data_IF_891356096234
#
_entry.id   IF_891356096234
#
_cell.length_a   1.000
_cell.length_b   1.000
_cell.length_c   1.000
_cell.angle_alpha   90.00
_cell.angle_beta   90.00
_cell.angle_gamma   90.00
#
_symmetry.space_group_name_H-M   'P 1'
#
loop_
_entity.id
_entity.type
_entity.pdbx_description
1 polymer ?
#
# COMPACT_ATOMS: atom_id res chain seq x y z
N UNK A 1 22.99 -35.85 68.10
CA UNK A 1 21.47 -35.21 69.08
C UNK A 1 21.83 -33.75 68.89
N UNK A 2 20.43 -33.38 68.75
CA UNK A 2 19.81 -31.91 68.36
C UNK A 2 19.45 -31.85 66.73
N UNK A 3 18.58 -32.27 66.82
CA UNK A 3 17.47 -31.74 65.33
C UNK A 3 17.82 -29.76 65.22
N UNK A 4 17.46 -29.52 63.69
CA UNK A 4 16.92 -28.38 63.86
C UNK A 4 15.68 -28.70 62.53
N UNK A 5 14.28 -28.72 62.73
CA UNK A 5 13.33 -29.06 61.94
C UNK A 5 12.92 -27.49 61.64
N UNK A 6 13.23 -27.22 60.82
CA UNK A 6 12.29 -25.40 59.81
C UNK A 6 11.50 -25.81 59.56
N UNK A 7 10.04 -25.56 59.92
CA UNK A 7 8.54 -25.73 59.37
C UNK A 7 8.48 -24.66 58.47
N UNK A 8 8.31 -25.03 57.05
CA UNK A 8 7.35 -24.13 56.18
C UNK A 8 6.89 -24.45 56.18
N UNK A 9 5.69 -23.03 57.23
CA UNK A 9 3.92 -23.12 57.11
C UNK A 9 4.03 -23.05 55.86
N UNK A 10 2.50 -23.86 55.12
CA UNK A 10 1.62 -24.27 54.73
C UNK A 10 0.60 -22.77 54.63
N UNK A 11 0.78 -21.55 54.26
CA UNK A 11 -0.48 -20.50 54.16
C UNK A 11 -1.46 -21.09 52.70
N UNK A 12 -2.08 -21.84 52.90
CA UNK A 12 -3.49 -21.55 51.99
C UNK A 12 -4.15 -20.26 52.46
N UNK A 13 -4.06 -19.34 51.58
CA UNK A 13 -4.52 -17.90 51.89
C UNK A 13 -5.46 -18.30 50.26
N UNK A 14 -6.67 -18.98 50.68
CA UNK A 14 -7.75 -18.80 49.32
C UNK A 14 -8.05 -17.42 48.99
N UNK A 15 -7.06 -16.97 47.77
CA UNK A 15 -7.89 -15.96 46.96
C UNK A 15 -8.90 -16.12 46.13
N UNK A 16 -10.13 -15.44 46.34
CA UNK A 16 -10.93 -15.66 45.35
C UNK A 16 -9.98 -14.88 44.04
N UNK A 17 -10.35 -15.51 43.25
CA UNK A 17 -10.02 -14.92 41.91
C UNK A 17 -11.20 -14.86 41.14
N UNK A 18 -12.32 -13.84 41.54
CA UNK A 18 -13.62 -13.59 40.84
C UNK A 18 -12.90 -12.12 40.40
N UNK A 19 -11.98 -12.21 39.27
CA UNK A 19 -11.47 -11.21 38.61
C UNK A 19 -12.85 -11.80 37.38
N UNK A 20 -13.86 -10.76 37.36
CA UNK A 20 -14.11 -11.06 35.76
C UNK A 20 -13.48 -10.62 34.77
N UNK A 21 -13.34 -11.28 34.12
CA UNK A 21 -12.94 -11.11 32.84
C UNK A 21 -14.34 -10.87 31.84
N UNK A 22 -14.68 -9.66 31.72
CA UNK A 22 -15.36 -8.44 31.10
C UNK A 22 -14.89 -9.07 29.80
N UNK A 23 -15.96 -10.01 29.02
CA UNK A 23 -15.32 -10.30 27.83
C UNK A 23 -15.65 -8.81 27.12
N UNK A 24 -14.47 -8.52 26.53
CA UNK A 24 -14.39 -7.18 25.74
C UNK A 24 -15.38 -7.76 24.36
N UNK A 25 -16.30 -7.23 24.45
CA UNK A 25 -17.15 -7.56 23.24
C UNK A 25 -16.91 -6.90 22.26
N UNK A 26 -15.93 -7.33 20.95
CA UNK A 26 -15.36 -7.05 20.16
C UNK A 26 -16.62 -6.44 18.82
N UNK A 27 -16.76 -5.04 19.72
CA UNK A 27 -17.80 -3.98 19.07
C UNK A 27 -16.91 -4.10 17.49
N UNK A 28 -17.09 -4.28 16.26
CA UNK A 28 -16.70 -4.24 14.63
C UNK A 28 -16.60 -2.76 14.97
N UNK A 29 -15.30 -2.20 14.79
CA UNK A 29 -15.00 -0.86 14.37
C UNK A 29 -16.14 -0.25 13.43
N UNK A 30 -16.95 1.00 14.04
CA UNK A 30 -17.80 1.70 13.12
C UNK A 30 -16.93 2.28 12.08
N UNK A 31 -17.47 3.06 10.58
CA UNK A 31 -17.46 3.41 9.79
C UNK A 31 -16.38 4.52 9.97
N UNK A 32 -16.42 5.31 10.53
CA UNK A 32 -15.84 6.41 11.33
C UNK A 32 -14.43 6.01 12.24
N UNK A 33 -14.43 5.13 12.34
CA UNK A 33 -13.12 4.34 13.21
C UNK A 33 -12.24 3.95 12.52
N UNK A 34 -12.91 3.41 11.21
CA UNK A 34 -11.92 3.12 10.35
C UNK A 34 -11.32 4.15 9.22
N UNK A 35 -11.99 4.71 9.27
CA UNK A 35 -11.41 6.44 8.44
C UNK A 35 -10.23 6.57 9.56
N UNK A 36 -10.56 7.38 10.79
CA UNK A 36 -9.41 7.68 11.76
C UNK A 36 -7.97 6.27 11.57
N UNK A 37 -8.83 4.90 11.21
CA UNK A 37 -7.25 3.92 11.53
C UNK A 37 -6.51 4.24 9.81
N UNK A 38 -7.14 4.60 9.39
CA UNK A 38 -6.86 4.71 7.87
C UNK A 38 -6.11 6.13 7.89
N UNK A 39 -6.42 7.02 8.31
CA UNK A 39 -6.00 8.54 8.43
C UNK A 39 -4.53 8.48 9.76
N UNK A 40 -4.62 7.62 10.59
CA UNK A 40 -3.66 7.61 11.58
C UNK A 40 -2.29 6.76 10.79
N UNK A 41 -2.48 5.65 10.11
CA UNK A 41 -1.65 5.13 9.35
C UNK A 41 -1.18 5.97 8.24
N UNK A 42 -1.88 6.66 7.47
CA UNK A 42 -0.95 7.43 6.65
C UNK A 42 -0.45 8.63 7.15
N UNK A 43 -0.22 8.53 8.08
CA UNK A 43 0.18 9.99 9.18
C UNK A 43 1.23 9.35 9.45
N UNK A 44 1.28 8.47 10.18
CA UNK A 44 2.56 7.49 10.34
C UNK A 44 3.74 7.22 9.23
N UNK A 45 3.10 6.89 8.37
CA UNK A 45 3.58 6.63 6.69
C UNK A 45 4.37 7.67 6.34
N UNK A 46 3.12 8.26 6.07
CA UNK A 46 4.01 9.90 5.31
C UNK A 46 5.20 10.52 6.15
N UNK A 47 5.02 10.67 7.39
CA UNK A 47 5.86 10.65 8.47
C UNK A 47 7.15 10.23 8.14
N UNK A 48 7.49 8.58 8.13
CA UNK A 48 8.83 8.10 8.38
C UNK A 48 9.06 8.39 6.86
N UNK A 49 8.28 8.44 5.49
CA UNK A 49 8.76 8.68 4.50
C UNK A 49 9.42 9.78 4.70
N UNK A 50 8.90 11.35 4.70
CA UNK A 50 9.44 12.29 5.17
C UNK A 50 10.53 12.56 6.00
N UNK A 51 10.70 11.86 6.73
CA UNK A 51 11.96 11.51 7.62
C UNK A 51 13.46 11.08 6.40
N UNK A 52 12.87 9.92 5.72
CA UNK A 52 13.93 9.39 5.20
C UNK A 52 14.14 10.33 3.35
N UNK A 53 13.05 10.83 2.83
CA UNK A 53 13.23 11.20 1.83
C UNK A 53 13.77 12.90 1.86
N UNK A 54 14.11 13.53 3.18
CA UNK A 54 14.30 14.63 3.33
C UNK A 54 16.10 14.23 4.41
N UNK A 55 15.99 13.57 4.28
CA UNK A 55 17.80 13.18 4.91
C UNK A 55 17.74 14.02 6.74
N UNK A 56 16.56 13.55 7.07
CA UNK A 56 16.74 14.53 8.70
C UNK A 56 17.81 13.97 8.93
N UNK A 57 18.39 14.96 9.95
CA UNK A 57 19.52 14.19 11.13
C UNK A 57 18.63 14.29 12.48
N UNK A 58 19.46 13.57 13.55
CA UNK A 58 18.39 13.37 14.75
C UNK A 58 17.78 14.81 15.38
N UNK A 59 19.11 15.63 15.22
CA UNK A 59 18.70 17.01 16.17
C UNK A 59 17.43 17.85 14.99
N UNK A 60 17.10 17.55 13.60
CA UNK A 60 16.23 18.16 13.26
C UNK A 60 14.83 17.57 13.04
N UNK A 61 15.07 16.09 13.28
CA UNK A 61 13.51 15.35 13.42
C UNK A 61 13.29 15.48 14.87
N UNK A 62 14.10 15.62 15.89
CA UNK A 62 13.46 16.10 17.16
C UNK A 62 12.86 17.74 17.41
N UNK A 63 13.46 18.50 16.68
CA UNK A 63 12.78 19.83 16.46
C UNK A 63 11.31 19.71 15.21
N UNK A 64 11.65 18.73 14.25
CA UNK A 64 10.65 18.81 13.12
C UNK A 64 9.57 17.87 13.70
N UNK A 65 9.45 16.85 14.40
CA UNK A 65 8.46 16.31 14.33
C UNK A 65 7.27 16.39 15.35
N UNK A 66 7.11 17.38 16.34
CA UNK A 66 6.30 18.16 16.90
C UNK A 66 5.53 18.77 16.53
N UNK A 67 6.45 20.35 15.77
CA UNK A 67 6.08 20.46 14.67
C UNK A 67 5.25 19.97 13.59
N UNK A 68 5.55 18.88 12.77
CA UNK A 68 4.59 18.14 12.06
C UNK A 68 3.37 17.70 12.60
N UNK A 69 3.33 16.98 14.01
CA UNK A 69 2.47 16.77 14.44
C UNK A 69 1.34 17.64 15.19
N UNK A 70 1.64 19.16 14.95
CA UNK A 70 0.90 20.26 14.66
C UNK A 70 0.01 20.86 13.97
N UNK A 71 0.59 20.13 12.78
CA UNK A 71 0.70 21.00 10.91
C UNK A 71 -0.65 19.38 10.78
N UNK A 72 -0.63 18.24 11.25
CA UNK A 72 -1.09 17.43 10.77
C UNK A 72 -2.88 17.58 11.53
N UNK A 73 -2.82 17.78 12.91
CA UNK A 73 -3.81 17.87 13.44
C UNK A 73 -4.25 19.35 13.24
N UNK A 74 -4.19 20.39 12.69
CA UNK A 74 -4.74 21.38 11.89
C UNK A 74 -4.76 21.32 10.76
N UNK A 75 -4.49 20.54 10.14
CA UNK A 75 -4.52 20.05 8.73
C UNK A 75 -6.11 19.13 8.32
N UNK A 76 -6.06 18.42 9.47
CA UNK A 76 -7.68 17.07 9.85
C UNK A 76 -8.79 18.11 9.70
N UNK A 77 -8.80 19.75 10.68
CA UNK A 77 -9.98 19.98 10.67
C UNK A 77 -10.63 20.25 9.50
N UNK A 78 -9.30 20.56 8.68
CA UNK A 78 -9.99 21.35 7.40
C UNK A 78 -10.24 20.49 6.22
N UNK A 79 -9.32 19.29 6.65
CA UNK A 79 -10.42 17.53 5.98
C UNK A 79 -11.34 17.14 5.96
N UNK A 80 -11.56 17.44 7.61
CA UNK A 80 -12.84 16.75 8.23
C UNK A 80 -14.06 18.04 7.35
N UNK A 81 -13.56 18.86 7.81
CA UNK A 81 -14.70 20.20 6.98
C UNK A 81 -15.01 19.76 5.48
N UNK A 82 -14.15 19.41 4.67
CA UNK A 82 -14.37 19.12 3.14
C UNK A 82 -14.78 18.18 3.24
N UNK A 83 -14.93 17.10 3.63
CA UNK A 83 -15.66 15.71 3.86
C UNK A 83 -17.33 15.71 3.91
N UNK A 84 -17.33 16.66 5.05
CA UNK A 84 -18.56 17.25 5.56
C UNK A 84 -19.17 17.90 4.50
N UNK A 85 -18.52 18.58 3.26
CA UNK A 85 -19.19 19.51 2.10
C UNK A 85 -19.49 18.55 1.08
N UNK A 86 -18.18 17.74 1.08
CA UNK A 86 -18.91 16.36 -0.05
C UNK A 86 -20.45 15.81 0.62
N UNK A 87 -20.32 15.35 1.92
CA UNK A 87 -21.25 14.77 2.50
C UNK A 87 -22.71 15.30 2.18
N UNK A 88 -22.93 16.64 2.64
CA UNK A 88 -23.55 17.74 2.83
C UNK A 88 -24.33 17.46 0.83
N UNK A 89 -23.54 17.69 0.42
CA UNK A 89 -23.47 18.41 -1.35
C UNK A 89 -24.40 16.79 -1.88
N UNK A 90 -23.55 15.78 -1.35
CA UNK A 90 -23.87 14.59 -2.41
C UNK A 90 -25.57 14.61 -1.77
N UNK A 91 -25.48 14.23 -0.38
CA UNK A 91 -27.51 14.69 -0.24
C UNK A 91 -28.21 15.16 -0.32
N UNK A 92 -27.64 16.40 -0.65
CA UNK A 92 -28.65 17.37 -0.91
C UNK A 92 -28.92 17.22 -2.59
N UNK A 93 -28.39 17.33 -3.53
CA UNK A 93 -28.14 16.28 -4.50
C UNK A 93 -28.97 15.06 -4.71
N UNK A 94 -28.98 14.24 -4.08
CA UNK A 94 -30.16 13.16 -3.59
C UNK A 94 -31.75 13.42 -3.72
N UNK A 95 -31.85 14.76 -3.41
CA UNK A 95 -33.33 15.31 -2.86
C UNK A 95 -33.89 15.72 -4.70
N UNK A 96 -35.30 15.64 -4.19
CA UNK A 96 -35.65 15.39 -5.84
C UNK A 96 -36.54 16.91 -5.90
N UNK A 97 -35.32 17.76 -5.80
CA UNK A 97 -35.47 19.22 -6.22
C UNK A 97 -35.99 19.54 -7.44
N UNK A 98 -35.51 20.65 -7.54
CA UNK A 98 -36.16 21.63 -9.48
C UNK A 98 -34.41 21.39 -9.50
N UNK A 99 -34.18 22.42 -10.86
CA UNK A 99 -33.13 22.14 -11.39
C UNK A 99 -32.13 23.48 -11.19
N UNK A 100 -32.90 24.89 -10.47
CA UNK A 100 -32.69 26.19 -9.90
C UNK A 100 -32.59 26.16 -8.56
N UNK A 101 -33.13 24.86 -7.78
CA UNK A 101 -32.60 24.40 -6.27
C UNK A 101 -31.20 24.16 -6.04
N UNK A 102 -31.24 23.06 -6.93
CA UNK A 102 -29.98 22.23 -7.43
C UNK A 102 -28.45 23.18 -7.88
N UNK A 103 -28.98 24.66 -8.73
CA UNK A 103 -28.06 25.17 -9.10
C UNK A 103 -27.19 25.99 -8.22
N UNK A 104 -28.39 26.74 -7.13
CA UNK A 104 -27.89 27.21 -5.78
C UNK A 104 -27.33 26.21 -5.02
N UNK A 105 -27.34 25.30 -4.72
CA UNK A 105 -26.65 23.97 -3.92
C UNK A 105 -25.02 24.14 -4.38
N UNK A 106 -25.05 23.80 -5.68
CA UNK A 106 -23.84 23.40 -6.55
C UNK A 106 -23.28 24.95 -6.07
N UNK A 107 -23.52 25.70 -6.50
CA UNK A 107 -22.83 27.43 -6.16
C UNK A 107 -22.68 27.46 -4.97
N UNK A 108 -22.87 27.26 -3.36
CA UNK A 108 -22.87 27.05 -2.61
C UNK A 108 -22.13 26.06 -1.88
N UNK A 109 -22.03 25.02 -2.27
CA UNK A 109 -20.80 23.75 -2.32
C UNK A 109 -19.68 24.12 -2.66
N UNK A 110 -19.64 24.27 -3.91
CA UNK A 110 -18.24 25.48 -4.45
C UNK A 110 -17.89 26.40 -3.67
N UNK A 111 -18.49 27.18 -3.84
CA UNK A 111 -17.39 28.03 -2.94
C UNK A 111 -17.28 28.01 -1.13
N UNK A 112 -17.92 27.35 -0.32
CA UNK A 112 -17.69 26.68 0.66
C UNK A 112 -15.88 25.53 0.60
N UNK A 113 -16.42 24.64 -1.08
CA UNK A 113 -14.88 23.88 -0.91
C UNK A 113 -14.09 25.04 -1.30
N UNK A 114 -13.63 25.64 -2.09
CA UNK A 114 -12.72 26.58 -2.50
C UNK A 114 -12.44 27.29 -1.00
N UNK A 115 -13.03 27.75 -0.34
CA UNK A 115 -12.34 28.06 1.14
C UNK A 115 -11.59 27.37 1.83
N UNK A 116 -12.18 25.93 1.51
CA UNK A 116 -11.60 25.25 2.28
C UNK A 116 -10.34 24.52 1.82
N UNK A 117 -10.41 24.93 0.46
CA UNK A 117 -8.59 24.74 0.06
C UNK A 117 -7.98 26.17 0.23
N UNK A 118 -8.55 27.43 0.32
CA UNK A 118 -7.56 28.42 0.99
C UNK A 118 -7.12 28.45 2.41
N UNK A 119 -8.03 27.64 3.13
CA UNK A 119 -7.91 27.20 4.17
C UNK A 119 -6.18 26.45 4.31
N UNK A 120 -6.55 25.34 3.27
CA UNK A 120 -5.47 24.49 3.75
C UNK A 120 -3.75 24.85 2.86
N UNK A 121 -4.57 26.24 1.84
CA UNK A 121 -2.86 26.95 1.58
C UNK A 121 -2.31 27.54 2.23
N UNK A 122 -3.56 28.63 3.39
CA UNK A 122 -2.75 29.57 4.46
C UNK A 122 -2.15 28.43 5.51
N UNK A 123 -2.66 27.27 5.69
CA UNK A 123 -1.78 26.59 6.91
C UNK A 123 -0.19 26.20 6.33
N UNK A 124 -0.58 25.33 4.70
CA UNK A 124 1.03 25.12 4.31
C UNK A 124 1.97 26.09 4.34
N UNK A 125 1.19 27.34 4.05
CA UNK A 125 2.33 28.50 4.28
C UNK A 125 2.67 29.10 5.86
N UNK A 126 1.56 28.88 6.88
CA UNK A 126 2.01 29.05 7.70
C UNK A 126 3.23 28.02 8.31
N UNK A 127 3.29 26.59 8.08
CA UNK A 127 3.59 25.69 8.52
C UNK A 127 5.31 25.55 7.48
N UNK A 128 5.10 26.35 6.59
CA UNK A 128 6.14 26.29 5.50
C UNK A 128 7.46 27.33 6.32
N UNK A 129 7.13 28.34 6.57
CA UNK A 129 7.91 29.58 7.31
C UNK A 129 8.53 29.13 8.87
N UNK A 130 8.01 28.25 9.35
CA UNK A 130 8.41 27.64 10.66
C UNK A 130 9.23 26.06 10.27
N UNK A 131 9.02 25.36 8.96
CA UNK A 131 9.57 24.30 8.57
C UNK A 131 11.42 24.84 8.35
N UNK A 132 11.09 25.89 7.36
CA UNK A 132 12.36 26.07 6.78
C UNK A 132 13.47 26.82 7.91
N UNK A 133 12.86 27.29 9.12
CA UNK A 133 13.57 27.36 10.01
C UNK A 133 14.65 26.09 11.28
N UNK A 134 13.56 25.13 10.82
CA UNK A 134 14.19 23.91 11.13
C UNK A 134 15.19 23.08 10.72
N UNK A 135 14.39 23.08 9.07
CA UNK A 135 15.46 21.69 7.87
C UNK A 135 15.78 22.27 7.11
N UNK A 136 16.08 23.81 6.52
CA UNK A 136 16.11 24.39 5.49
C UNK A 136 15.28 24.38 4.99
N UNK A 137 14.70 25.59 3.84
CA UNK A 137 13.98 26.48 3.12
C UNK A 137 13.81 25.07 1.76
N UNK A 138 15.19 24.33 1.15
CA UNK A 138 15.22 23.08 0.19
C UNK A 138 14.56 21.55 0.97
N UNK A 139 14.35 21.92 1.95
CA UNK A 139 13.81 20.08 2.88
C UNK A 139 12.43 20.60 2.81
N UNK A 140 12.03 21.78 3.58
CA UNK A 140 11.10 22.21 3.68
C UNK A 140 10.26 22.61 2.53
N UNK A 141 10.44 22.86 1.24
CA UNK A 141 9.88 22.53 -0.47
C UNK A 141 9.91 21.43 -0.64
N UNK A 142 11.04 20.65 -0.43
CA UNK A 142 10.66 19.01 -0.68
C UNK A 142 9.71 18.22 0.60
N UNK A 143 9.26 18.66 1.38
CA UNK A 143 8.21 18.27 2.45
C UNK A 143 6.81 18.41 1.61
N UNK A 144 6.81 19.60 1.51
CA UNK A 144 5.36 20.42 0.28
C UNK A 144 5.48 19.59 -0.97
N UNK A 145 6.08 19.37 -1.15
CA UNK A 145 5.97 18.56 -2.69
C UNK A 145 5.78 17.22 -2.89
N UNK A 146 6.10 16.82 -1.45
CA UNK A 146 6.56 15.07 -1.22
C UNK A 146 4.69 15.04 -0.62
N UNK A 147 4.21 15.95 -0.05
CA UNK A 147 2.72 15.69 0.35
C UNK A 147 1.97 15.72 -0.70
N UNK A 148 2.11 16.77 -1.51
CA UNK A 148 1.11 17.03 -2.68
C UNK A 148 1.48 15.81 -3.71
N UNK A 149 1.91 15.51 -3.68
CA UNK A 149 2.18 14.12 -4.77
C UNK A 149 1.72 13.15 -4.08
N UNK A 150 1.40 13.02 -3.09
CA UNK A 150 0.75 11.65 -1.99
C UNK A 150 -0.45 12.05 -1.61
N UNK A 151 -0.82 13.40 -1.41
CA UNK A 151 -2.31 13.61 -1.58
C UNK A 151 -2.93 13.78 -3.32
N UNK A 152 -2.59 14.04 -4.11
CA UNK A 152 -2.68 13.91 -5.49
C UNK A 152 -3.15 11.82 -5.91
N UNK A 153 -2.57 11.49 -4.96
CA UNK A 153 -2.87 9.81 -5.46
C UNK A 153 -4.38 9.26 -4.47
N UNK A 154 -4.21 10.25 -3.51
CA UNK A 154 -5.45 10.05 -2.41
C UNK A 154 -6.38 10.54 -3.58
N UNK A 155 -6.52 11.77 -3.70
CA UNK A 155 -7.72 12.31 -4.42
C UNK A 155 -7.76 11.37 -5.90
N UNK A 156 -6.95 11.29 -6.70
CA UNK A 156 -7.15 10.24 -7.59
C UNK A 156 -8.09 9.27 -7.61
N UNK A 157 -7.28 8.15 -6.63
CA UNK A 157 -7.93 6.74 -5.60
C UNK A 157 -9.59 7.00 -5.58
N UNK A 158 -9.61 8.37 -4.93
CA UNK A 158 -11.30 8.95 -4.84
C UNK A 158 -11.96 9.47 -5.92
N UNK A 159 -11.51 10.01 -6.48
CA UNK A 159 -12.25 10.49 -7.53
C UNK A 159 -13.07 9.22 -8.32
N UNK A 160 -11.77 8.28 -8.88
CA UNK A 160 -12.39 7.08 -9.70
C UNK A 160 -13.49 6.34 -9.29
N UNK A 161 -14.05 6.85 -7.39
CA UNK A 161 -15.50 6.45 -6.75
C UNK A 161 -16.87 7.55 -7.35
N UNK A 162 -16.13 9.03 -7.34
CA UNK A 162 -16.94 9.87 -7.56
C UNK A 162 -17.34 10.28 -9.18
N UNK A 163 -16.22 10.06 -9.97
CA UNK A 163 -16.62 10.67 -11.27
C UNK A 163 -17.88 10.06 -11.79
N UNK A 164 -18.24 8.79 -11.25
CA UNK A 164 -20.09 8.37 -12.31
C UNK A 164 -20.87 9.49 -11.40
N UNK A 165 -20.68 9.79 -10.71
CA UNK A 165 -22.08 10.57 -10.00
C UNK A 165 -21.84 12.05 -10.97
N UNK A 166 -21.01 12.43 -11.10
CA UNK A 166 -20.75 13.86 -11.41
C UNK A 166 -21.05 14.32 -12.83
N UNK A 167 -20.95 13.10 -14.10
CA UNK A 167 -21.00 13.42 -15.42
C UNK A 167 -22.73 13.02 -15.22
N UNK A 168 -23.37 13.90 -14.70
CA UNK A 168 -24.95 13.75 -15.97
C UNK A 168 -24.40 13.22 -17.21
N UNK A 169 -24.30 12.27 -17.87
CA UNK A 169 -24.56 11.91 -19.55
C UNK A 169 -25.84 12.76 -19.71
N UNK A 170 -25.93 13.85 -19.97
CA UNK A 170 -27.57 14.41 -20.74
C UNK A 170 -27.58 13.39 -21.35
N UNK A 171 -28.53 12.27 -21.81
CA UNK A 171 -29.32 11.58 -22.76
C UNK A 171 -29.32 12.94 -24.14
N UNK A 172 -28.53 12.62 -24.79
CA UNK A 172 -28.86 13.47 -25.94
C UNK A 172 -29.93 13.38 -27.22
N UNK A 173 -31.49 13.29 -26.22
CA UNK A 173 -32.22 13.01 -27.12
C UNK A 173 -32.08 14.48 -27.88
N UNK A 174 -31.91 13.99 -29.28
CA UNK A 174 -32.05 15.10 -30.57
C UNK A 174 -33.29 15.50 -30.23
N UNK A 175 -33.52 16.69 -30.16
CA UNK A 175 -34.73 17.55 -30.28
C UNK A 175 -35.20 17.15 -31.75
N UNK A 176 -36.64 17.00 -31.47
CA UNK A 176 -37.23 16.44 -32.72
C UNK A 176 -37.21 18.18 -33.33
N UNK A 177 -36.14 18.27 -34.54
CA UNK A 177 -35.88 19.16 -35.66
C UNK A 177 -37.12 20.23 -36.10
N UNK A 178 -37.01 21.28 -34.76
CA UNK A 178 -37.79 22.48 -35.20
C UNK A 178 -37.62 22.84 -36.79
N UNK A 179 -38.87 22.14 -37.20
CA UNK A 179 -39.71 22.18 -38.66
C UNK A 179 -39.18 23.97 -38.85
N UNK A 180 -38.33 24.30 -40.44
CA UNK A 180 -38.32 25.41 -40.88
C UNK A 180 -39.07 26.23 -40.22
N UNK A 181 -39.23 27.43 -39.79
CA UNK A 181 -39.69 28.35 -39.87
C UNK A 181 -37.97 29.39 -40.14
N UNK A 182 -38.47 29.51 -41.75
CA UNK A 182 -37.66 30.06 -42.84
C UNK A 182 -37.81 31.62 -42.27
N UNK A 183 -37.54 32.25 -41.53
CA UNK A 183 -37.56 33.95 -41.21
C UNK A 183 -36.65 34.42 -42.50
N UNK A 184 -37.49 34.65 -43.07
CA UNK A 184 -36.84 35.66 -44.37
C UNK A 184 -36.32 36.51 -43.62
N UNK A 185 -35.11 37.02 -44.39
CA UNK A 185 -33.69 37.92 -43.86
C UNK A 185 -33.69 39.35 -44.60
N UNK A 186 -34.67 39.48 -45.37
CA UNK A 186 -35.07 40.73 -46.02
C UNK A 186 -36.21 41.78 -45.41
N UNK A 187 -35.32 42.15 -44.48
CA UNK A 187 -36.12 43.75 -43.85
C UNK A 187 -35.24 44.54 -43.29
N UNK A 188 -34.15 45.21 -43.94
CA UNK A 188 -33.28 46.30 -43.69
C UNK A 188 -33.55 47.11 -44.08
N UNK A 189 -34.25 48.05 -43.16
CA UNK A 189 -34.32 49.46 -43.09
C UNK A 189 -34.78 50.02 -41.84
N UNK A 190 -33.68 51.23 -41.15
CA UNK A 190 -33.94 52.50 -40.51
C UNK A 190 -34.13 52.49 -39.08
N UNK A 191 -33.36 52.26 -38.23
CA UNK A 191 -33.28 53.04 -36.92
C UNK A 191 -32.07 52.95 -36.51
N UNK A 192 -31.81 54.64 -36.71
CA UNK A 192 -31.41 55.67 -36.07
C UNK A 192 -30.90 55.34 -34.30
N UNK A 193 -30.03 56.13 -34.62
CA UNK A 193 -28.29 56.86 -33.12
C UNK A 193 -29.78 56.89 -32.23
N UNK A 194 -28.96 56.90 -30.89
CA UNK A 194 -28.92 57.40 -29.66
C UNK A 194 -29.71 56.63 -29.00
N UNK A 195 -29.03 55.78 -27.90
CA UNK A 195 -28.97 56.43 -26.35
C UNK A 195 -27.98 55.45 -25.56
N UNK A 196 -26.93 56.32 -25.01
CA UNK A 196 -25.89 56.57 -23.39
C UNK A 196 -26.89 55.57 -22.94
N UNK A 197 -25.85 54.66 -21.81
CA UNK A 197 -26.02 53.72 -20.54
C UNK A 197 -24.77 54.22 -19.99
N UNK A 198 -25.24 54.86 -19.08
CA UNK A 198 -24.31 55.31 -17.86
C UNK A 198 -24.35 53.69 -16.94
N UNK A 199 -23.37 52.94 -16.53
CA UNK A 199 -22.78 52.38 -15.85
C UNK A 199 -22.94 52.76 -14.54
N UNK A 200 -23.37 52.74 -13.39
CA UNK A 200 -23.92 53.03 -12.09
C UNK A 200 -22.64 51.83 -11.64
N UNK A 201 -21.82 52.32 -10.97
CA UNK A 201 -20.43 50.98 -9.99
C UNK A 201 -21.00 51.15 -9.04
N UNK A 202 -22.22 50.42 -8.44
CA UNK A 202 -22.10 50.61 -6.91
C UNK A 202 -21.17 49.64 -6.22
N UNK A 203 -19.59 50.33 -5.73
CA UNK A 203 -18.80 50.17 -4.62
C UNK A 203 -19.71 49.62 -3.59
N UNK A 204 -19.35 48.36 -3.06
CA UNK A 204 -19.70 47.57 -1.69
C UNK A 204 -18.49 48.44 -1.15
N UNK A 205 -17.89 49.25 0.02
CA UNK A 205 -16.90 48.96 0.81
C UNK A 205 -17.34 48.20 1.99
N UNK A 206 -15.73 47.36 1.61
CA UNK A 206 -15.85 46.13 2.66
C UNK A 206 -14.51 47.04 3.50
N UNK A 207 -14.92 47.18 4.39
CA UNK A 207 -13.91 48.33 5.31
C UNK A 207 -13.49 46.78 6.39
N UNK A 208 -12.21 46.43 5.29
CA UNK A 208 -11.04 45.83 6.86
C UNK A 208 -10.05 46.31 7.17
N UNK A 209 -10.14 47.26 8.03
CA UNK A 209 -9.54 47.23 9.13
C UNK A 209 -8.38 46.22 9.41
N UNK A 210 -7.29 46.26 8.89
CA UNK A 210 -5.74 45.90 9.60
C UNK A 210 -4.73 45.54 8.69
N UNK A 211 -3.60 46.36 9.28
CA UNK A 211 -2.07 46.32 9.16
C UNK A 211 -1.70 45.96 8.17
N UNK A 212 -0.80 47.24 7.25
CA UNK A 212 0.52 47.26 6.61
C UNK A 212 1.12 46.17 6.82
N UNK A 213 1.79 45.25 5.79
CA UNK A 213 2.90 44.89 6.00
C UNK A 213 3.66 45.04 4.46
N UNK A 214 4.28 46.12 4.30
CA UNK A 214 5.35 46.72 3.13
C UNK A 214 6.46 45.94 3.15
N UNK A 215 6.43 45.21 2.11
CA UNK A 215 7.75 44.88 1.26
C UNK A 215 7.25 43.92 0.42
N UNK A 216 6.97 43.94 -1.14
CA UNK A 216 7.38 43.29 -1.61
C UNK A 216 9.09 43.16 -2.79
N UNK A 217 9.19 42.27 -2.42
CA UNK A 217 10.81 42.08 -3.23
C UNK A 217 10.04 41.46 -4.67
N UNK A 218 10.14 41.75 -6.06
CA UNK A 218 9.91 40.46 -7.15
C UNK A 218 11.20 39.79 -6.97
N UNK A 219 10.82 38.52 -7.17
CA UNK A 219 11.02 37.21 -8.13
C UNK A 219 11.03 36.82 -9.23
N UNK A 220 11.31 37.41 -10.16
CA UNK A 220 11.16 36.77 -11.61
C UNK A 220 12.42 35.85 -11.72
N UNK A 221 12.40 34.10 -11.97
CA UNK A 221 13.03 33.36 -12.22
C UNK A 221 12.35 32.65 -13.34
N UNK A 222 13.19 32.70 -14.34
CA UNK A 222 12.72 31.76 -15.47
C UNK A 222 13.28 30.79 -16.32
N UNK A 223 13.20 29.85 -15.18
CA UNK A 223 14.10 28.82 -15.87
C UNK A 223 13.92 27.55 -16.64
N UNK A 224 14.58 27.61 -17.63
CA UNK A 224 14.14 26.52 -19.08
C UNK A 224 15.54 25.47 -18.63
N UNK A 225 15.35 24.71 -18.76
CA UNK A 225 16.00 22.75 -18.35
C UNK A 225 15.79 22.84 -19.99
N UNK A 226 16.82 22.29 -20.95
CA UNK A 226 17.02 21.51 -21.45
C UNK A 226 17.61 20.50 -21.40
N UNK A 227 17.49 19.00 -21.63
CA UNK A 227 17.78 18.17 -21.39
C UNK A 227 18.67 17.27 -22.66
N UNK A 228 19.78 17.06 -22.49
CA UNK A 228 20.70 16.71 -23.15
C UNK A 228 20.61 15.17 -23.33
N UNK A 229 20.22 14.14 -23.55
CA UNK A 229 20.60 12.40 -23.88
C UNK A 229 22.05 12.19 -24.41
N UNK A 230 23.08 11.98 -23.73
CA UNK A 230 24.42 11.29 -24.42
C UNK A 230 23.81 9.93 -24.07
N UNK A 231 24.07 9.01 -25.73
CA UNK A 231 24.27 8.02 -25.56
C UNK A 231 25.51 7.18 -25.19
N UNK A 232 25.82 6.11 -24.72
CA UNK A 232 26.90 5.29 -24.87
C UNK A 232 26.99 4.10 -25.11
N UNK A 233 27.57 3.51 -26.67
CA UNK A 233 27.45 2.34 -27.09
C UNK A 233 29.14 1.77 -26.27
N UNK A 234 29.11 0.42 -26.04
CA UNK A 234 30.18 -0.16 -26.01
C UNK A 234 30.12 -1.77 -26.32
N UNK A 235 29.97 -2.22 -27.60
CA UNK A 235 31.12 -3.74 -27.87
C UNK A 235 31.19 -4.13 -27.41
N UNK A 236 30.89 -5.60 -27.01
CA UNK A 236 32.54 -6.54 -26.63
C UNK A 236 32.58 -7.36 -27.30
N UNK A 237 33.31 -8.18 -28.05
CA UNK A 237 33.48 -9.19 -28.39
C UNK A 237 34.43 -10.31 -28.15
N UNK A 238 33.58 -11.42 -28.94
CA UNK A 238 34.24 -12.64 -29.07
C UNK A 238 36.11 -12.85 -27.98
N UNK A 239 35.71 -13.90 -27.29
CA UNK A 239 36.99 -14.67 -26.80
C UNK A 239 36.55 -16.64 -26.83
N UNK A 240 37.00 -17.06 -28.17
CA UNK A 240 37.59 -18.44 -28.01
C UNK A 240 38.22 -18.76 -26.86
N UNK A 241 38.07 -20.29 -26.39
CA UNK A 241 39.08 -20.78 -25.75
C UNK A 241 38.74 -22.66 -26.03
N UNK A 242 40.12 -22.73 -26.67
CA UNK A 242 40.29 -24.29 -27.60
C UNK A 242 40.79 -25.19 -26.57
N UNK A 243 40.06 -26.18 -26.27
CA UNK A 243 40.73 -27.08 -25.26
C UNK A 243 40.21 -28.87 -26.02
N UNK A 244 41.07 -29.54 -26.07
CA UNK A 244 40.86 -30.77 -26.61
C UNK A 244 40.60 -31.99 -25.70
N UNK A 245 39.53 -32.69 -26.20
CA UNK A 245 39.63 -34.23 -26.55
C UNK A 245 40.31 -35.30 -25.46
N UNK A 246 39.06 -35.46 -24.47
CA UNK A 246 39.25 -36.90 -24.18
C UNK A 246 38.17 -37.60 -24.14
N UNK A 247 38.30 -38.70 -24.48
CA UNK A 247 37.48 -40.22 -25.02
C UNK A 247 36.48 -40.29 -24.07
N UNK A 248 35.27 -40.86 -25.06
CA UNK A 248 34.01 -40.83 -24.73
C UNK A 248 33.72 -42.00 -24.06
N UNK A 249 33.01 -42.31 -22.93
CA UNK A 249 33.08 -43.93 -22.80
C UNK A 249 31.06 -43.67 -21.95
N UNK A 250 29.91 -43.89 -22.51
CA UNK A 250 28.70 -43.66 -21.82
C UNK A 250 28.82 -43.68 -20.98
N UNK A 251 28.51 -42.03 -21.00
CA UNK A 251 27.92 -41.31 -19.95
C UNK A 251 26.30 -41.00 -20.15
N UNK A 252 25.54 -41.47 -19.21
CA UNK A 252 24.58 -41.42 -19.21
C UNK A 252 24.09 -39.63 -18.84
N UNK A 253 23.65 -39.40 -20.12
CA UNK A 253 23.39 -37.88 -19.65
C UNK A 253 22.21 -37.70 -18.58
N UNK A 254 22.60 -37.46 -17.43
CA UNK A 254 21.69 -37.23 -16.17
C UNK A 254 21.45 -35.46 -16.32
N UNK A 255 20.46 -35.41 -16.98
CA UNK A 255 20.27 -33.90 -17.16
C UNK A 255 20.01 -33.51 -15.41
N UNK A 256 20.85 -33.16 -15.40
CA UNK A 256 20.50 -33.05 -13.53
C UNK A 256 19.87 -31.53 -13.41
N UNK A 257 18.87 -31.93 -12.16
CA UNK A 257 17.93 -30.91 -11.99
C UNK A 257 18.38 -29.51 -11.34
N UNK A 258 19.12 -28.60 -12.49
CA UNK A 258 19.98 -27.45 -12.14
C UNK A 258 18.50 -26.32 -11.82
N UNK A 259 17.76 -26.45 -12.79
CA UNK A 259 16.45 -26.00 -12.60
C UNK A 259 15.81 -25.96 -11.47
N UNK A 260 15.92 -26.95 -10.72
CA UNK A 260 14.87 -26.92 -9.44
C UNK A 260 15.92 -26.25 -8.11
N UNK A 261 17.31 -27.00 -8.16
CA UNK A 261 17.73 -26.00 -7.22
C UNK A 261 18.31 -24.24 -7.71
N UNK A 262 17.43 -23.96 -8.96
CA UNK A 262 17.74 -22.56 -8.87
C UNK A 262 16.30 -21.56 -8.26
N UNK A 263 15.20 -22.12 -8.34
CA UNK A 263 14.04 -21.87 -7.37
C UNK A 263 14.22 -21.77 -6.07
N UNK A 264 14.52 -22.73 -5.70
CA UNK A 264 15.21 -22.63 -3.83
C UNK A 264 15.66 -21.39 -3.46
N UNK A 265 16.84 -21.42 -4.14
CA UNK A 265 17.91 -20.72 -4.16
C UNK A 265 17.14 -19.03 -4.49
N UNK A 266 16.44 -18.80 -5.38
CA UNK A 266 15.70 -17.58 -5.66
C UNK A 266 14.58 -17.37 -4.72
N UNK A 267 14.33 -18.31 -3.62
CA UNK A 267 13.42 -18.08 -2.56
C UNK A 267 14.19 -17.87 -1.58
N UNK A 268 15.49 -18.54 -1.03
CA UNK A 268 15.95 -18.33 -0.10
C UNK A 268 16.74 -16.44 -0.18
N UNK A 269 17.44 -16.50 -1.44
CA UNK A 269 17.97 -15.19 -1.49
C UNK A 269 16.90 -13.84 -1.68
N UNK A 270 15.60 -14.18 -1.70
CA UNK A 270 14.33 -13.34 -1.74
C UNK A 270 14.48 -13.49 0.15
N UNK A 271 13.60 -14.48 0.65
CA UNK A 271 14.42 -14.19 2.36
C UNK A 271 15.26 -13.13 2.95
N UNK A 272 16.34 -13.51 2.51
CA UNK A 272 18.18 -12.54 2.85
C UNK A 272 18.43 -11.09 2.65
N UNK A 273 17.21 -11.18 1.38
CA UNK A 273 17.11 -9.28 0.65
C UNK A 273 16.22 -8.64 1.22
N UNK A 274 15.02 -9.39 1.49
CA UNK A 274 13.68 -8.90 2.13
C UNK A 274 13.59 -7.87 3.03
N UNK A 275 13.51 -6.65 3.08
CA UNK A 275 13.82 -5.91 4.08
C UNK A 275 12.46 -5.78 5.16
N UNK A 276 12.16 -6.52 5.61
CA UNK A 276 11.42 -6.96 6.82
C UNK A 276 9.92 -5.90 7.04
N UNK A 277 9.78 -5.31 5.74
CA UNK A 277 8.19 -4.54 5.71
C UNK A 277 7.36 -4.89 4.81
N UNK A 278 5.92 -5.52 5.82
CA UNK A 278 5.06 -5.90 5.20
C UNK A 278 3.86 -4.28 4.77
N UNK A 279 3.94 -3.85 3.97
CA UNK A 279 4.00 -2.58 3.58
C UNK A 279 2.00 -2.63 2.94
N UNK A 280 1.72 -1.76 3.00
CA UNK A 280 0.28 -1.71 2.60
C UNK A 280 0.02 -2.22 1.46
N UNK A 281 0.87 -1.74 0.12
CA UNK A 281 1.21 -2.84 -0.70
C UNK A 281 0.76 -4.05 -1.15
N UNK A 282 0.94 -5.13 0.16
CA UNK A 282 1.39 -6.08 0.21
C UNK A 282 2.21 -7.29 -0.65
N UNK A 283 3.38 -5.87 -1.19
CA UNK A 283 4.11 -6.44 -2.32
C UNK A 283 5.35 -7.44 -1.29
N UNK A 284 5.55 -7.65 -0.08
CA UNK A 284 6.45 -8.24 0.61
C UNK A 284 5.55 -9.97 0.20
N UNK A 285 3.99 -9.91 0.71
CA UNK A 285 3.47 -11.43 0.72
C UNK A 285 3.33 -11.73 -0.53
N UNK A 286 2.66 -10.61 -1.33
CA UNK A 286 2.88 -10.96 -3.07
C UNK A 286 3.93 -11.71 -3.08
N UNK A 287 5.51 -11.31 -3.87
CA UNK A 287 6.45 -11.64 -3.84
C UNK A 287 6.62 -12.79 -3.04
N UNK A 288 6.61 -13.43 -1.89
CA UNK A 288 6.84 -14.04 -1.03
C UNK A 288 5.78 -15.94 -1.57
N UNK A 289 4.72 -15.36 -1.52
CA UNK A 289 3.74 -16.51 -2.14
C UNK A 289 4.02 -16.97 -3.48
N UNK A 290 4.78 -16.21 -4.50
CA UNK A 290 4.83 -16.82 -6.02
C UNK A 290 6.50 -17.31 -6.16
N UNK A 291 7.20 -16.54 -5.17
CA UNK A 291 8.45 -17.61 -4.42
C UNK A 291 8.90 -18.89 -4.20
N UNK A 292 7.90 -18.68 -2.99
CA UNK A 292 7.67 -20.27 -2.38
C UNK A 292 6.83 -21.43 -3.01
N UNK A 293 5.73 -20.88 -3.86
CA UNK A 293 5.23 -21.78 -4.62
C UNK A 293 6.02 -22.36 -5.98
N UNK A 294 7.16 -21.53 -6.33
CA UNK A 294 8.19 -21.96 -7.34
C UNK A 294 9.03 -22.91 -6.61
N UNK A 295 9.49 -22.83 -5.23
CA UNK A 295 10.62 -23.44 -4.28
C UNK A 295 9.55 -25.05 -4.00
N UNK A 296 7.93 -25.08 -4.02
CA UNK A 296 7.45 -26.02 -3.97
C UNK A 296 7.21 -27.08 -4.72
N UNK A 297 7.49 -26.90 -6.04
CA UNK A 297 6.96 -27.27 -7.45
C UNK A 297 8.71 -27.95 -7.18
N UNK A 298 9.88 -26.72 -7.72
CA UNK A 298 11.19 -26.99 -7.51
C UNK A 298 11.43 -28.46 -6.75
N UNK A 299 11.20 -28.54 -5.79
CA UNK A 299 11.19 -29.63 -4.54
C UNK A 299 10.54 -30.86 -4.56
N UNK A 300 9.17 -30.71 -5.23
CA UNK A 300 8.42 -31.85 -5.37
C UNK A 300 9.24 -32.84 -6.94
N UNK A 301 9.43 -31.83 -7.66
CA UNK A 301 10.39 -32.58 -9.02
C UNK A 301 10.94 -33.02 -8.80
N UNK A 302 12.42 -32.16 -7.85
CA UNK A 302 13.92 -33.27 -7.38
C UNK A 302 13.49 -34.23 -6.45
N UNK A 303 12.09 -34.63 -6.07
CA UNK A 303 11.68 -35.78 -5.30
C UNK A 303 10.89 -36.89 -5.94
N UNK A 304 10.76 -36.80 -7.64
CA UNK A 304 9.78 -37.04 -8.57
C UNK A 304 8.33 -37.47 -7.92
N UNK A 305 7.95 -36.57 -7.34
CA UNK A 305 6.29 -35.96 -6.96
C UNK A 305 6.06 -35.55 -8.02
N UNK A 306 5.00 -36.15 -8.33
CA UNK A 306 3.41 -35.57 -9.18
C UNK A 306 3.07 -34.38 -8.75
N UNK A 307 3.37 -33.02 -8.98
CA UNK A 307 3.23 -31.83 -8.52
C UNK A 307 1.45 -31.36 -9.47
N UNK A 308 0.82 -32.26 -10.38
CA UNK A 308 -0.17 -32.04 -11.08
C UNK A 308 -1.29 -31.98 -10.24
N UNK A 309 -1.38 -32.55 -9.39
CA UNK A 309 -2.41 -32.62 -8.61
C UNK A 309 -2.69 -31.66 -7.69
N UNK A 310 -1.73 -30.42 -7.52
CA UNK A 310 -1.80 -29.06 -6.93
C UNK A 310 -1.96 -28.38 -7.70
N UNK A 311 -2.11 -28.38 -8.96
CA UNK A 311 -2.30 -27.15 -10.21
C UNK A 311 -3.71 -26.54 -10.01
N UNK A 312 -4.56 -26.91 -9.31
CA UNK A 312 -6.06 -25.84 -8.48
C UNK A 312 -5.17 -25.38 -7.45
N UNK A 313 -4.78 -25.41 -6.32
CA UNK A 313 -3.93 -25.22 -5.06
C UNK A 313 -3.47 -23.89 -5.81
N UNK A 314 -1.96 -24.17 -6.59
CA UNK A 314 -1.08 -23.17 -7.40
C UNK A 314 -2.40 -22.15 -7.12
N UNK A 315 -2.85 -22.27 -8.77
CA UNK A 315 -4.06 -21.01 -9.19
C UNK A 315 -4.21 -19.93 -8.08
N UNK A 316 -5.21 -20.65 -6.67
CA UNK A 316 -5.71 -20.39 -5.97
C UNK A 316 -4.76 -19.63 -5.31
N UNK A 317 -3.55 -19.84 -5.12
CA UNK A 317 -2.66 -19.24 -3.90
C UNK A 317 -2.26 -18.08 -4.96
N UNK A 318 -2.02 -17.94 -6.20
CA UNK A 318 -1.94 -17.39 -7.52
C UNK A 318 -2.80 -15.99 -7.67
N UNK A 319 -4.43 -16.66 -7.41
CA UNK A 319 -5.27 -15.49 -7.39
C UNK A 319 -5.27 -14.49 -5.88
N UNK A 320 -5.13 -15.08 -4.66
CA UNK A 320 -4.58 -14.91 -3.64
C UNK A 320 -3.75 -13.86 -3.43
N UNK A 321 -2.63 -13.72 -4.43
CA UNK A 321 -0.99 -12.54 -4.71
C UNK A 321 -2.31 -11.55 -5.62
N UNK A 322 -2.62 -11.85 -6.33
CA UNK A 322 -3.51 -10.61 -7.22
C UNK A 322 -4.54 -10.07 -6.47
N UNK A 323 -5.68 -10.50 -5.86
CA UNK A 323 -5.93 -10.37 -4.50
C UNK A 323 -5.68 -8.94 -3.92
N UNK A 324 -4.83 -9.48 -3.44
CA UNK A 324 -3.83 -9.04 -2.26
C UNK A 324 -3.12 -7.26 -2.73
N UNK A 325 -3.20 -7.27 -4.23
CA UNK A 325 -2.59 -6.20 -4.32
C UNK A 325 -4.24 -5.05 -5.41
N UNK A 326 -5.26 -5.89 -5.82
CA UNK A 326 -6.12 -4.77 -5.93
C UNK A 326 -6.71 -3.52 -4.66
N UNK A 327 -6.95 -4.05 -3.79
CA UNK A 327 -7.38 -3.55 -2.88
C UNK A 327 -6.18 -3.14 -1.48
N UNK A 328 -5.00 -2.86 -1.16
CA UNK A 328 -4.14 -2.33 -0.78
C UNK A 328 -5.38 -2.63 1.06
N UNK A 329 -6.03 -1.41 0.93
CA UNK A 329 -6.83 -1.42 2.31
C UNK A 329 -8.29 -2.50 2.79
N UNK A 330 -7.76 -3.69 2.24
CA UNK A 330 -9.31 -4.63 2.44
C UNK A 330 -8.57 -5.48 3.61
N UNK A 331 -9.52 -5.50 4.50
CA UNK A 331 -9.62 -6.54 5.63
C UNK A 331 -9.63 -7.52 5.64
N UNK A 332 -10.26 -8.22 4.34
CA UNK A 332 -10.00 -9.65 4.23
C UNK A 332 -8.54 -10.18 4.12
N UNK A 333 -7.77 -9.25 3.98
CA UNK A 333 -6.46 -9.76 3.20
C UNK A 333 -5.73 -10.89 4.48
N UNK A 334 -5.86 -10.84 5.48
CA UNK A 334 -5.64 -11.32 6.59
C UNK A 334 -6.14 -13.08 6.45
N UNK A 335 -7.22 -13.07 6.26
CA UNK A 335 -8.48 -14.62 5.71
C UNK A 335 -7.47 -14.98 4.52
N UNK A 336 -7.31 -14.25 3.36
CA UNK A 336 -6.86 -14.80 2.05
C UNK A 336 -5.26 -14.74 2.23
N UNK A 337 -4.48 -14.75 3.42
CA UNK A 337 -3.18 -14.59 3.45
C UNK A 337 -3.17 -15.53 3.83
N UNK A 338 -4.05 -16.32 4.96
CA UNK A 338 -4.16 -17.33 6.11
C UNK A 338 -4.37 -18.31 5.34
N UNK A 339 -5.56 -18.42 4.23
CA UNK A 339 -6.05 -19.48 3.01
C UNK A 339 -4.81 -19.67 2.48
N UNK A 340 -3.89 -18.42 1.65
CA UNK A 340 -3.24 -19.18 0.64
C UNK A 340 -1.69 -20.11 1.72
N UNK A 341 -1.73 -19.41 3.00
CA UNK A 341 0.05 -20.15 3.88
C UNK A 341 -0.81 -21.23 4.51
N UNK A 342 -2.26 -21.92 4.75
CA UNK A 342 -2.87 -23.39 4.84
C UNK A 342 -2.40 -23.74 3.69
N UNK A 343 -2.65 -23.47 2.75
CA UNK A 343 -2.43 -24.08 1.06
C UNK A 343 -1.14 -24.78 1.08
N UNK A 344 -0.11 -23.46 1.33
CA UNK A 344 1.13 -24.29 0.81
C UNK A 344 1.94 -25.13 1.93
N UNK A 345 1.31 -24.77 3.01
CA UNK A 345 1.52 -25.58 4.00
C UNK A 345 1.16 -27.08 4.17
N UNK A 346 -0.03 -27.21 3.26
CA UNK A 346 -0.79 -28.73 2.80
C UNK A 346 0.13 -29.37 1.83
N UNK A 347 0.98 -28.28 0.82
CA UNK A 347 1.53 -29.48 -0.14
C UNK A 347 2.84 -29.20 -0.03
N UNK A 348 3.30 -28.70 1.58
CA UNK A 348 4.85 -29.04 2.40
C UNK A 348 4.52 -30.19 2.87
N UNK A 349 3.61 -30.19 3.60
CA UNK A 349 3.74 -31.65 5.03
C UNK A 349 3.60 -32.53 3.16
N UNK A 350 2.71 -32.69 2.26
CA UNK A 350 2.20 -33.57 1.01
C UNK A 350 4.33 -34.14 0.55
N UNK A 351 4.62 -33.42 0.42
CA UNK A 351 6.28 -33.76 0.30
C UNK A 351 6.82 -34.41 1.35
N UNK A 352 6.45 -34.05 2.23
CA UNK A 352 7.00 -34.76 3.79
C UNK A 352 6.48 -36.30 3.62
N UNK A 353 5.31 -36.40 3.59
CA UNK A 353 4.85 -37.85 4.04
C UNK A 353 5.25 -38.48 3.07
N UNK A 354 5.65 -38.61 1.55
CA UNK A 354 6.22 -38.86 0.72
C UNK A 354 7.63 -39.55 0.71
N UNK A 355 8.87 -38.42 1.56
CA UNK A 355 9.69 -38.23 0.72
C UNK A 355 10.78 -38.03 1.99
N UNK A 356 10.05 -36.99 3.33
CA UNK A 356 10.48 -36.75 4.24
C UNK A 356 11.39 -38.23 5.15
N UNK A 357 12.17 -37.63 6.35
CA UNK A 357 12.60 -38.61 6.90
C UNK A 357 11.80 -38.01 8.53
N UNK A 358 12.05 -38.31 9.98
CA UNK A 358 11.28 -38.23 10.97
C UNK A 358 11.68 -36.45 11.36
N UNK A 359 13.23 -36.10 10.94
CA UNK A 359 13.73 -35.02 11.26
C UNK A 359 13.04 -34.40 10.66
N UNK A 360 12.62 -34.17 9.09
CA UNK A 360 12.05 -32.91 8.39
C UNK A 360 10.37 -32.78 8.86
N UNK A 361 9.89 -33.89 9.65
CA UNK A 361 8.45 -33.66 10.29
C UNK A 361 8.29 -32.67 10.77
N UNK A 362 9.50 -32.55 11.91
CA UNK A 362 8.81 -31.37 12.89
C UNK A 362 8.95 -30.05 11.92
N UNK A 363 10.10 -29.81 11.13
CA UNK A 363 10.05 -28.61 10.55
C UNK A 363 8.74 -28.47 8.87
N UNK A 364 8.33 -29.04 9.11
CA UNK A 364 6.96 -28.73 8.47
C UNK A 364 5.76 -28.97 9.30
N UNK A 365 5.87 -29.33 10.45
CA UNK A 365 4.74 -29.35 10.92
C UNK A 365 4.84 -27.61 11.66
N UNK A 366 5.59 -27.83 11.86
CA UNK A 366 6.37 -25.78 12.28
C UNK A 366 5.63 -24.38 11.42
N UNK A 367 5.94 -25.34 9.90
CA UNK A 367 4.78 -24.43 8.62
C UNK A 367 3.34 -24.44 8.90
N UNK A 368 2.74 -25.38 9.13
CA UNK A 368 1.44 -25.54 9.57
C UNK A 368 1.05 -24.25 10.78
N UNK A 369 1.94 -24.65 11.98
CA UNK A 369 1.90 -23.74 12.98
C UNK A 369 2.06 -22.80 12.76
N UNK A 370 3.10 -21.92 11.83
CA UNK A 370 3.01 -20.70 11.81
C UNK A 370 1.81 -19.82 10.45
N UNK A 371 1.43 -20.77 9.62
CA UNK A 371 0.01 -20.83 9.03
C UNK A 371 -1.03 -20.03 9.78
N UNK A 372 -1.21 -21.47 10.99
CA UNK A 372 -2.48 -20.89 11.66
C UNK A 372 -2.18 -20.08 12.45
N UNK A 373 -1.04 -19.20 13.03
CA UNK A 373 -0.62 -18.04 13.72
C UNK A 373 -1.09 -16.65 13.17
N UNK A 374 -1.67 -16.90 11.81
CA UNK A 374 -2.42 -15.50 10.85
C UNK A 374 -3.72 -15.22 11.77
N UNK A 375 -3.71 -14.20 12.06
CA UNK A 375 -4.95 -14.00 13.04
C UNK A 375 -6.02 -13.59 12.14
N UNK A 376 -7.19 -13.99 11.15
CA UNK A 376 -7.96 -13.68 10.62
C UNK A 376 -8.51 -12.61 10.91
N UNK A 377 -8.79 -11.81 12.24
CA UNK A 377 -9.24 -10.91 13.18
C UNK A 377 -8.62 -9.58 13.22
N UNK A 378 -7.32 -9.57 12.51
CA UNK A 378 -6.42 -8.54 12.55
C UNK A 378 -6.29 -8.22 11.32
N UNK A 379 -5.93 -7.09 11.20
CA UNK A 379 -5.36 -6.35 9.83
C UNK A 379 -4.12 -7.02 9.59
N UNK A 380 -3.79 -7.74 8.05
CA UNK A 380 -2.66 -8.21 7.76
C UNK A 380 -1.40 -7.58 7.62
N UNK A 381 -1.34 -5.91 8.17
CA UNK A 381 -0.19 -5.09 8.17
C UNK A 381 0.46 -4.74 10.15
N UNK A 382 -0.80 -5.21 10.35
CA UNK A 382 -0.23 -5.95 11.90
C UNK A 382 0.59 -6.94 12.34
N UNK A 383 0.59 -7.54 11.28
CA UNK A 383 0.94 -9.49 11.70
C UNK A 383 2.46 -10.03 10.73
N UNK A 384 2.71 -8.80 10.25
CA UNK A 384 4.15 -9.08 9.77
C UNK A 384 5.39 -9.81 10.35
N UNK A 385 5.30 -10.07 11.69
CA UNK A 385 6.08 -11.12 12.56
C UNK A 385 5.69 -12.20 11.76
N UNK A 386 4.61 -12.51 12.19
CA UNK A 386 3.64 -13.73 11.64
C UNK A 386 4.17 -14.21 10.52
N UNK A 387 3.82 -13.24 9.66
CA UNK A 387 4.33 -13.68 7.94
C UNK A 387 5.75 -13.85 7.46
N UNK A 388 6.63 -13.22 8.46
CA UNK A 388 7.97 -14.01 8.23
C UNK A 388 8.05 -14.86 9.07
N UNK A 389 7.50 -14.93 10.11
CA UNK A 389 7.42 -16.14 11.07
C UNK A 389 7.32 -17.17 9.84
N UNK A 390 5.97 -17.44 9.17
CA UNK A 390 5.52 -18.19 8.12
C UNK A 390 6.87 -18.49 7.06
N UNK A 391 7.18 -17.42 6.44
CA UNK A 391 7.97 -17.92 4.98
C UNK A 391 9.42 -18.32 5.68
N UNK A 392 9.88 -18.00 6.34
CA UNK A 392 11.03 -18.54 7.53
C UNK A 392 10.96 -19.87 7.81
N UNK A 393 9.93 -20.19 8.48
CA UNK A 393 9.86 -21.77 8.61
C UNK A 393 9.53 -22.35 7.11
N UNK A 394 8.73 -21.81 6.17
CA UNK A 394 8.36 -22.97 5.06
C UNK A 394 10.03 -23.11 3.96
N UNK A 395 10.96 -21.81 4.29
CA UNK A 395 12.07 -22.46 3.97
C UNK A 395 13.04 -22.91 4.33
N UNK A 396 13.03 -22.90 5.99
CA UNK A 396 13.83 -24.11 6.86
C UNK A 396 13.11 -25.48 5.83
N UNK A 397 11.82 -25.74 6.07
CA UNK A 397 11.46 -27.04 5.80
C UNK A 397 11.78 -27.27 3.95
N UNK A 398 11.56 -26.55 3.40
CA UNK A 398 12.03 -26.73 2.06
C UNK A 398 13.45 -27.34 2.29
N UNK A 399 14.53 -26.90 2.59
CA UNK A 399 15.87 -26.84 2.53
C UNK A 399 16.07 -28.85 2.92
N UNK A 400 15.47 -28.59 4.41
CA UNK A 400 15.92 -29.92 4.94
C UNK A 400 14.64 -30.88 4.07
N UNK A 401 13.72 -30.57 3.42
CA UNK A 401 13.03 -31.65 2.69
C UNK A 401 14.73 -32.13 1.25
N UNK A 402 15.05 -30.53 0.80
CA UNK A 402 16.08 -31.00 -0.59
C UNK A 402 17.06 -31.97 -0.32
N UNK A 403 17.78 -31.48 1.22
CA UNK A 403 18.87 -32.36 1.74
C UNK A 403 18.64 -33.45 1.92
N UNK A 404 17.46 -34.47 1.94
CA UNK A 404 17.78 -35.53 2.37
C UNK A 404 18.04 -36.39 0.69
N UNK A 405 17.47 -35.97 -0.41
CA UNK A 405 17.94 -36.48 -1.27
C UNK A 405 19.63 -36.34 -1.86
N UNK A 406 20.37 -35.49 -0.74
CA UNK A 406 21.88 -35.26 -1.06
C UNK A 406 22.24 -36.13 -0.41
N UNK A 407 21.81 -36.74 0.61
CA UNK A 407 22.27 -37.29 1.55
C UNK A 407 22.43 -38.89 0.89
N UNK A 408 20.59 -39.06 0.71
CA UNK A 408 20.70 -40.59 -0.56
C UNK A 408 21.35 -41.15 -0.95
N UNK A 409 21.59 -40.04 -2.09
CA UNK A 409 22.42 -40.67 -3.63
C UNK A 409 24.01 -40.34 -2.98
N UNK A 410 24.53 -39.68 -1.96
CA UNK A 410 25.99 -40.00 -1.40
C UNK A 410 26.19 -41.30 -0.80
N UNK A 411 24.91 -41.97 -0.05
CA UNK A 411 25.18 -43.70 0.51
C UNK A 411 24.86 -44.20 -0.70
N UNK A 412 24.03 -44.52 -1.90
CA UNK A 412 24.50 -45.35 -2.53
C UNK A 412 25.46 -45.53 -3.63
N UNK A 413 26.24 -44.59 -3.23
CA UNK A 413 27.31 -44.31 -4.43
C UNK A 413 28.78 -44.85 -4.16
N UNK A 414 28.53 -45.08 -2.40
CA UNK A 414 29.75 -45.96 -1.71
C UNK A 414 29.22 -46.82 -1.43
N UNK A 415 28.64 -48.07 -1.53
CA UNK A 415 28.41 -49.45 -1.96
C UNK A 415 28.43 -50.36 -2.65
N UNK A 416 29.04 -49.75 -4.20
CA UNK A 416 29.63 -50.47 -5.15
C UNK A 416 31.02 -50.22 -5.57
N UNK A 417 31.40 -50.43 -4.58
CA UNK A 417 32.78 -50.53 -4.49
C UNK A 417 33.50 -51.24 -3.80
#
# INVERSE_FOLDING_TARGET
MKKLLFICALFMGAIPMLNAQEASTTTEPTPEQYETMIENYYNVKFREMAFESLELTEDEITKFDPLYAEYISRKKDIVQRRNKLVEKYRDEMMEDDDAEEKADERADFIENYWETQIKEMELKKDFFDRFEDIVSNEKAINFFLLEEKMQSRVEEASLIQIVPMMIEVREYYPTKKHKDTSMNWDEKKDMSTDKTTTTTTDKKEWSSDDKKMTDKKEWNNKSTATTTTTGMDKSMTDKKDTSKDWTSKGTATYTTNTSNISALAAYNKWIEKADNKVALNHQYTHNGLQKLVSAIWAVAGAHDIDASAWSDKKEKIMSVTTELQKDPMSTDHADITREAFEMTAVMINAIQDKKGTDKTKDVATKVTSAANAINPDRLMTDQATEIYNFFGQANKALHALADVDAWGRSSASTQNK
#
